data_IF_891280918194
#
_entry.id   IF_891280918194
#
_cell.length_a   1.000
_cell.length_b   1.000
_cell.length_c   1.000
_cell.angle_alpha   90.00
_cell.angle_beta   90.00
_cell.angle_gamma   90.00
#
_symmetry.space_group_name_H-M   'P 1'
#
loop_
_entity.id
_entity.type
_entity.pdbx_description
1 polymer ?
#
# COMPACT_ATOMS: atom_id res chain seq x y z
N UNK A 1 -28.02 44.68 17.80
CA UNK A 1 -27.20 43.41 18.26
C UNK A 1 -27.90 42.05 17.36
N UNK A 2 -27.08 42.18 16.15
CA UNK A 2 -27.55 40.93 15.27
C UNK A 2 -26.91 39.51 15.71
N UNK A 3 -27.91 38.38 16.60
CA UNK A 3 -26.85 37.49 16.83
C UNK A 3 -26.61 36.43 15.64
N UNK A 4 -25.11 36.51 14.91
CA UNK A 4 -24.20 35.82 14.45
C UNK A 4 -24.27 34.81 14.75
N UNK A 5 -25.28 33.85 14.85
CA UNK A 5 -25.51 32.47 15.19
C UNK A 5 -24.08 31.64 14.20
N UNK A 6 -23.65 30.77 15.05
CA UNK A 6 -22.48 30.45 14.71
C UNK A 6 -22.99 28.99 13.31
N UNK A 7 -22.97 29.44 12.73
CA UNK A 7 -23.26 28.51 11.44
C UNK A 7 -22.14 27.64 11.92
N UNK A 8 -22.07 26.14 12.53
CA UNK A 8 -20.88 25.47 11.97
C UNK A 8 -20.81 25.17 10.89
N UNK A 9 -19.34 24.82 9.97
CA UNK A 9 -19.44 25.18 8.63
C UNK A 9 -19.47 23.19 8.45
N UNK A 10 -20.66 23.23 7.71
CA UNK A 10 -20.83 22.21 6.83
C UNK A 10 -20.46 21.44 6.65
N UNK A 11 -19.99 20.47 7.14
CA UNK A 11 -19.18 18.94 6.69
C UNK A 11 -19.34 18.50 5.41
N UNK A 12 -18.59 18.37 5.01
CA UNK A 12 -18.84 17.17 3.63
C UNK A 12 -18.05 16.14 3.61
N UNK A 13 -18.19 15.16 3.69
CA UNK A 13 -17.70 13.56 3.73
C UNK A 13 -17.65 13.06 2.13
N UNK A 14 -16.41 12.80 2.16
CA UNK A 14 -16.09 12.39 0.22
C UNK A 14 -15.55 10.28 0.76
N UNK A 15 -16.40 9.65 0.32
CA UNK A 15 -16.69 8.49 -0.23
C UNK A 15 -15.72 7.75 -1.11
N UNK A 16 -14.66 7.34 -1.38
CA UNK A 16 -14.23 6.46 -2.66
C UNK A 16 -14.78 5.30 -2.36
N UNK A 17 -15.33 5.59 -4.11
CA UNK A 17 -15.97 4.02 -4.57
C UNK A 17 -14.73 3.35 -5.33
N UNK A 18 -15.02 1.88 -5.12
CA UNK A 18 -13.91 0.80 -6.07
C UNK A 18 -14.88 -0.62 -6.26
N UNK A 19 -14.37 -1.35 -7.07
CA UNK A 19 -14.92 -3.00 -7.30
C UNK A 19 -14.45 -3.85 -5.93
N UNK A 20 -13.82 -3.31 -5.16
CA UNK A 20 -13.20 -4.00 -3.71
C UNK A 20 -14.33 -4.62 -3.07
N UNK A 21 -14.27 -5.73 -2.82
CA UNK A 21 -15.30 -6.56 -1.97
C UNK A 21 -15.82 -5.91 -0.52
N UNK A 22 -14.67 -5.12 0.06
CA UNK A 22 -15.11 -4.39 1.10
C UNK A 22 -15.60 -2.90 1.10
N UNK A 23 -15.57 -2.88 -0.21
CA UNK A 23 -15.92 -0.91 -0.33
C UNK A 23 -17.63 -1.12 -0.36
N UNK A 24 -18.28 -2.25 0.31
CA UNK A 24 -19.72 -1.77 0.37
C UNK A 24 -19.69 -1.69 2.28
N UNK A 25 -19.02 -1.94 3.04
CA UNK A 25 -18.47 -2.09 4.38
C UNK A 25 -18.12 -0.38 4.16
N UNK A 26 -17.39 0.25 3.68
CA UNK A 26 -16.66 1.54 3.78
C UNK A 26 -17.87 2.66 3.04
N UNK A 27 -18.35 2.02 2.61
CA UNK A 27 -19.54 3.24 2.19
C UNK A 27 -21.06 3.55 3.04
N UNK A 28 -21.16 2.32 3.60
CA UNK A 28 -21.70 1.92 4.81
C UNK A 28 -21.62 2.93 6.06
N UNK A 29 -20.45 2.87 6.39
CA UNK A 29 -19.71 3.44 7.35
C UNK A 29 -19.40 5.10 6.82
N UNK A 30 -18.87 5.21 5.71
CA UNK A 30 -18.95 6.76 5.23
C UNK A 30 -20.57 7.48 5.56
N UNK A 31 -21.30 6.62 5.21
CA UNK A 31 -23.46 6.73 5.37
C UNK A 31 -23.91 7.55 6.68
N UNK A 32 -22.80 6.38 7.75
CA UNK A 32 -23.19 6.28 9.16
C UNK A 32 -22.65 7.62 9.72
N UNK A 33 -21.29 8.08 9.07
CA UNK A 33 -20.91 9.10 9.17
C UNK A 33 -21.33 10.38 9.00
N UNK A 34 -21.72 10.43 8.19
CA UNK A 34 -22.73 11.57 7.39
C UNK A 34 -24.14 12.35 8.13
N UNK A 35 -24.68 10.72 8.35
CA UNK A 35 -25.76 11.47 9.36
C UNK A 35 -25.38 11.50 10.73
N UNK A 36 -24.58 10.86 11.06
CA UNK A 36 -23.60 11.42 12.68
C UNK A 36 -23.28 12.56 12.75
N UNK A 37 -22.78 13.46 11.64
CA UNK A 37 -22.17 14.96 11.64
C UNK A 37 -23.56 15.58 10.99
N UNK A 38 -24.26 15.25 10.48
CA UNK A 38 -25.48 15.91 9.64
C UNK A 38 -24.65 17.12 8.22
N UNK A 39 -23.90 15.83 7.85
CA UNK A 39 -22.46 16.03 6.38
C UNK A 39 -23.35 16.05 5.10
N UNK A 40 -23.08 16.10 4.21
CA UNK A 40 -23.41 15.94 2.76
C UNK A 40 -22.34 15.06 2.34
N UNK A 41 -22.92 13.60 1.74
CA UNK A 41 -22.02 12.61 1.21
C UNK A 41 -22.08 12.52 -0.45
N UNK A 42 -20.47 12.81 -0.70
CA UNK A 42 -20.00 12.25 -2.09
C UNK A 42 -19.58 11.32 -2.16
N UNK A 43 -19.97 9.98 -3.05
CA UNK A 43 -19.26 9.39 -3.54
C UNK A 43 -18.57 8.90 -4.85
N UNK A 44 -17.49 9.23 -4.33
CA UNK A 44 -16.77 9.57 -6.15
C UNK A 44 -15.77 8.28 -6.55
N UNK A 45 -16.17 7.76 -8.07
CA UNK A 45 -15.34 7.01 -8.56
C UNK A 45 -14.20 7.53 -9.19
N UNK A 46 -13.09 7.54 -9.37
CA UNK A 46 -11.90 7.81 -10.60
C UNK A 46 -11.74 6.44 -11.27
N UNK A 47 -12.41 6.48 -12.50
CA UNK A 47 -12.16 5.55 -13.48
C UNK A 47 -10.78 6.02 -14.28
N UNK A 48 -10.03 4.45 -14.20
CA UNK A 48 -8.72 4.99 -14.61
C UNK A 48 -9.00 4.23 -16.01
N UNK A 49 -7.90 3.98 -16.82
CA UNK A 49 -7.35 3.41 -18.05
C UNK A 49 -7.06 1.69 -18.33
N UNK A 50 -7.14 1.38 -16.95
CA UNK A 50 -7.01 -0.12 -16.57
C UNK A 50 -8.22 -0.89 -16.18
N UNK A 51 -9.42 0.23 -16.19
CA UNK A 51 -10.96 0.01 -15.70
C UNK A 51 -11.17 -0.86 -17.09
N UNK A 52 -10.97 -0.51 -18.21
CA UNK A 52 -11.45 -0.97 -19.37
C UNK A 52 -11.32 -2.56 -19.37
N UNK A 53 -10.75 -2.80 -18.82
CA UNK A 53 -9.93 -4.29 -18.93
C UNK A 53 -10.96 -5.23 -17.46
N UNK A 54 -11.91 -4.32 -16.75
CA UNK A 54 -12.39 -4.86 -15.77
C UNK A 54 -13.60 -5.81 -15.97
N UNK A 55 -13.44 -7.22 -14.94
CA UNK A 55 -14.07 -8.06 -15.40
C UNK A 55 -15.33 -8.25 -14.80
N UNK A 56 -16.39 -9.00 -15.49
CA UNK A 56 -18.13 -8.61 -15.25
C UNK A 56 -18.65 -8.55 -13.90
N UNK A 57 -17.56 -9.16 -12.99
CA UNK A 57 -18.06 -9.34 -11.40
C UNK A 57 -17.85 -8.43 -10.77
N UNK A 58 -16.04 -7.45 -10.99
CA UNK A 58 -15.92 -6.34 -10.68
C UNK A 58 -16.81 -5.44 -11.26
N UNK A 59 -17.04 -4.85 -12.48
CA UNK A 59 -18.50 -4.10 -12.58
C UNK A 59 -19.63 -4.34 -12.02
N UNK A 60 -20.14 -5.31 -11.74
CA UNK A 60 -21.69 -5.63 -10.57
C UNK A 60 -20.94 -4.77 -9.35
N UNK A 61 -19.71 -5.79 -9.12
CA UNK A 61 -19.69 -5.27 -7.32
C UNK A 61 -19.54 -3.46 -7.36
N UNK A 62 -19.01 -3.14 -8.25
CA UNK A 62 -19.01 -1.55 -8.61
C UNK A 62 -20.05 -0.99 -8.46
N UNK A 63 -20.90 -1.41 -9.63
CA UNK A 63 -22.62 -0.91 -9.90
C UNK A 63 -23.30 -0.57 -8.62
N UNK A 64 -23.10 -2.24 -8.27
CA UNK A 64 -23.82 -2.41 -6.30
C UNK A 64 -23.22 -1.07 -5.51
N UNK A 65 -22.43 -1.04 -5.56
CA UNK A 65 -21.49 -0.39 -4.57
C UNK A 65 -21.95 1.59 -4.79
N UNK A 66 -21.95 1.40 -6.09
CA UNK A 66 -22.76 3.14 -6.75
C UNK A 66 -23.83 3.02 -6.21
N UNK A 67 -24.75 1.90 -6.41
CA UNK A 67 -26.47 1.94 -6.00
C UNK A 67 -26.27 1.88 -4.63
N UNK A 68 -25.69 1.40 -3.89
CA UNK A 68 -25.45 1.26 -2.44
C UNK A 68 -25.41 3.17 -1.92
N UNK A 69 -24.15 3.91 -2.33
CA UNK A 69 -24.19 4.96 -2.25
C UNK A 69 -25.47 5.72 -2.22
N UNK A 70 -25.63 5.35 -3.37
CA UNK A 70 -27.25 6.27 -3.88
C UNK A 70 -28.39 6.25 -2.83
N UNK A 71 -28.40 5.09 -2.18
CA UNK A 71 -29.81 4.82 -1.06
C UNK A 71 -29.17 5.40 -0.33
N UNK A 72 -27.91 5.80 0.40
CA UNK A 72 -27.66 6.23 1.47
C UNK A 72 -27.69 7.63 1.52
N UNK A 73 -27.70 8.69 0.47
CA UNK A 73 -28.19 9.54 0.23
C UNK A 73 -26.74 10.70 -0.57
N UNK A 74 -25.58 9.87 -1.16
CA UNK A 74 -24.72 10.05 -1.78
C UNK A 74 -24.92 10.47 -2.69
N UNK A 75 -24.41 11.98 -3.03
CA UNK A 75 -24.45 11.79 -4.34
C UNK A 75 -23.04 11.31 -5.33
N UNK A 76 -23.45 10.55 -6.19
CA UNK A 76 -22.53 9.96 -7.16
C UNK A 76 -21.40 10.49 -8.34
N UNK A 77 -20.14 10.67 -8.16
CA UNK A 77 -19.33 11.83 -9.06
C UNK A 77 -18.48 10.53 -9.84
N UNK A 78 -18.47 10.24 -10.59
CA UNK A 78 -17.44 9.49 -11.54
C UNK A 78 -16.04 10.88 -12.28
N UNK A 79 -15.02 10.82 -12.07
CA UNK A 79 -13.87 11.49 -12.77
C UNK A 79 -12.99 10.54 -13.77
N UNK A 80 -12.59 11.04 -14.45
CA UNK A 80 -11.37 10.01 -15.49
C UNK A 80 -10.03 10.81 -15.11
N UNK A 81 -8.93 9.85 -14.79
CA UNK A 81 -7.47 10.09 -14.45
C UNK A 81 -6.54 8.80 -14.53
N UNK A 82 -5.51 9.14 -15.07
CA UNK A 82 -4.25 7.91 -14.89
C UNK A 82 -4.05 7.57 -13.47
N UNK A 83 -4.46 8.54 -12.71
CA UNK A 83 -3.89 8.28 -11.29
C UNK A 83 -4.45 8.58 -10.23
N UNK A 84 -5.22 8.06 -9.66
CA UNK A 84 -6.28 7.92 -8.22
C UNK A 84 -6.02 9.16 -7.38
N UNK A 85 -4.77 9.06 -6.59
CA UNK A 85 -4.47 9.87 -5.44
C UNK A 85 -4.78 11.26 -5.95
N UNK A 86 -4.39 11.65 -7.56
CA UNK A 86 -4.13 12.99 -7.68
C UNK A 86 -5.43 13.70 -7.85
N UNK A 87 -6.55 12.61 -8.76
CA UNK A 87 -7.63 12.86 -8.93
C UNK A 87 -8.55 13.60 -7.80
N UNK A 88 -8.57 12.30 -6.91
CA UNK A 88 -9.39 12.40 -5.79
C UNK A 88 -8.72 13.62 -5.09
N UNK A 89 -7.36 14.51 -4.72
CA UNK A 89 -7.11 15.97 -4.55
C UNK A 89 -7.42 16.76 -5.18
N UNK A 90 -7.49 16.55 -6.06
CA UNK A 90 -8.07 17.59 -7.14
C UNK A 90 -9.35 17.87 -7.46
N UNK A 91 -10.05 16.62 -7.03
CA UNK A 91 -11.43 16.85 -6.59
C UNK A 91 -11.98 17.79 -5.13
N UNK A 92 -11.06 17.25 -4.19
CA UNK A 92 -10.89 17.46 -2.67
C UNK A 92 -10.87 19.12 -2.88
N UNK A 93 -9.96 20.00 -3.42
CA UNK A 93 -9.57 21.04 -3.64
C UNK A 93 -10.65 21.88 -4.15
N UNK A 94 -11.57 21.42 -5.05
CA UNK A 94 -12.70 21.99 -5.61
C UNK A 94 -14.22 22.11 -4.89
N UNK A 95 -14.24 20.85 -4.53
CA UNK A 95 -15.50 20.66 -3.80
C UNK A 95 -15.66 20.98 -2.14
N UNK A 96 -15.18 21.59 -1.79
CA UNK A 96 -14.97 22.11 0.25
C UNK A 96 -15.26 20.28 0.94
N UNK A 97 -14.41 19.39 0.05
CA UNK A 97 -14.41 18.28 1.13
C UNK A 97 -13.58 18.65 2.77
N UNK A 98 -14.07 17.73 3.69
CA UNK A 98 -13.81 18.44 4.66
C UNK A 98 -13.28 16.82 5.61
N UNK A 99 -13.71 15.84 5.14
CA UNK A 99 -13.47 14.46 5.30
C UNK A 99 -13.55 13.46 4.31
N UNK A 100 -11.89 12.72 3.83
CA UNK A 100 -12.10 11.33 2.97
C UNK A 100 -11.97 10.43 3.66
N UNK A 101 -12.85 9.42 3.56
CA UNK A 101 -13.47 8.50 3.96
C UNK A 101 -12.74 6.76 2.77
N UNK A 102 -11.64 5.92 3.07
CA UNK A 102 -11.07 5.28 2.43
C UNK A 102 -10.72 4.18 2.70
N UNK A 103 -10.86 3.17 1.72
CA UNK A 103 -10.65 1.42 2.59
C UNK A 103 -9.11 1.69 2.43
N UNK A 104 -8.20 0.59 3.36
CA UNK A 104 -6.80 0.14 3.47
C UNK A 104 -6.35 -0.53 2.33
N UNK A 105 -6.19 -0.29 1.13
CA UNK A 105 -5.57 -1.15 0.05
C UNK A 105 -4.80 -2.64 0.47
N UNK A 106 -5.42 -3.52 -0.06
CA UNK A 106 -4.79 -4.82 0.76
C UNK A 106 -3.10 -5.17 0.25
N UNK A 107 -2.71 -4.50 -0.36
CA UNK A 107 -1.17 -4.32 -0.77
C UNK A 107 -0.18 -3.92 0.22
N UNK A 108 0.26 -4.88 1.12
CA UNK A 108 1.16 -4.83 1.68
C UNK A 108 2.48 -4.62 0.40
N UNK A 109 3.35 -3.43 1.39
CA UNK A 109 4.82 -3.49 1.09
C UNK A 109 5.40 -4.59 1.49
N UNK A 110 6.00 -5.33 0.07
CA UNK A 110 6.88 -6.53 0.24
C UNK A 110 8.08 -6.04 0.43
N UNK A 111 8.70 -4.72 -0.03
CA UNK A 111 9.69 -4.33 -0.35
C UNK A 111 9.99 -3.11 0.06
N UNK A 112 10.63 -2.15 0.83
CA UNK A 112 11.74 -0.88 1.26
C UNK A 112 11.35 -0.15 -0.37
N UNK A 113 11.49 -0.24 -1.31
CA UNK A 113 10.91 0.68 -2.71
C UNK A 113 9.89 0.33 -2.92
N UNK A 114 8.56 -0.50 -2.90
CA UNK A 114 7.59 -0.13 -3.06
C UNK A 114 7.14 1.38 -3.30
N UNK A 115 6.22 1.41 -4.19
CA UNK A 115 5.38 2.81 -4.82
C UNK A 115 4.95 3.36 -3.13
N UNK A 116 4.33 4.25 -3.16
CA UNK A 116 3.42 4.78 -1.64
C UNK A 116 2.13 4.33 -2.14
N UNK A 117 1.32 4.32 -1.31
CA UNK A 117 0.38 3.20 -1.40
C UNK A 117 -0.54 4.90 -1.49
N UNK A 118 -1.87 4.47 -2.02
CA UNK A 118 -2.93 5.81 -2.22
C UNK A 118 -3.30 5.97 -0.85
N UNK A 119 -3.33 6.11 0.28
CA UNK A 119 -3.20 6.63 1.33
C UNK A 119 -2.11 7.73 1.50
N UNK A 120 -0.78 6.52 1.66
CA UNK A 120 0.13 8.05 1.61
C UNK A 120 0.40 8.79 0.55
N UNK A 121 0.54 8.91 -0.15
CA UNK A 121 -0.12 10.03 -1.23
C UNK A 121 -1.20 10.92 -0.94
N UNK A 122 -2.52 10.39 -0.63
CA UNK A 122 -3.17 11.52 -0.35
C UNK A 122 -3.27 12.15 1.06
N UNK A 123 -2.64 11.79 2.06
CA UNK A 123 -2.23 12.45 3.03
C UNK A 123 -0.86 13.36 2.67
N UNK A 124 -0.07 13.49 1.64
CA UNK A 124 0.68 14.42 1.21
C UNK A 124 -0.16 15.42 0.40
N UNK A 125 -0.67 14.77 -0.46
CA UNK A 125 -1.81 15.60 -1.64
C UNK A 125 -2.69 16.35 -0.75
N UNK A 126 -3.28 15.99 0.27
CA UNK A 126 -4.49 16.91 0.90
C UNK A 126 -4.29 16.63 2.28
N UNK A 127 -3.34 17.57 3.06
CA UNK A 127 -3.09 17.48 4.25
C UNK A 127 -4.21 18.65 5.25
N UNK A 128 -4.83 19.47 4.49
CA UNK A 128 -5.72 19.77 5.46
C UNK A 128 -7.51 19.13 5.57
N UNK A 129 -7.40 17.77 5.15
CA UNK A 129 -8.68 17.42 4.98
C UNK A 129 -8.58 15.68 5.83
N UNK A 130 -9.22 15.53 6.67
CA UNK A 130 -8.94 14.41 7.61
C UNK A 130 -9.51 13.08 6.92
N UNK A 131 -8.47 11.98 7.02
CA UNK A 131 -8.65 11.20 6.23
C UNK A 131 -9.02 10.07 7.19
N UNK A 132 -10.12 9.14 6.77
CA UNK A 132 -10.48 8.12 7.73
C UNK A 132 -10.43 6.86 6.61
N UNK A 133 -9.38 5.89 7.57
CA UNK A 133 -9.09 4.55 6.74
C UNK A 133 -9.72 3.43 7.31
N UNK A 134 -10.84 2.61 6.77
CA UNK A 134 -11.21 1.92 7.07
C UNK A 134 -10.43 0.25 6.78
N UNK A 135 -10.56 -0.51 7.77
CA UNK A 135 -9.49 -1.64 7.46
C UNK A 135 -10.25 -2.32 6.85
N UNK A 136 -9.73 -3.30 6.15
CA UNK A 136 -10.42 -4.46 5.32
C UNK A 136 -10.13 -5.98 5.75
N UNK A 137 -11.22 -5.84 6.65
CA UNK A 137 -11.33 -7.60 7.82
C UNK A 137 -10.48 -8.66 6.67
N UNK A 138 -11.52 -8.70 5.39
CA UNK A 138 -11.86 -9.76 4.78
C UNK A 138 -10.07 -9.53 3.82
N UNK A 139 -9.67 -9.11 3.45
CA UNK A 139 -8.03 -9.02 3.17
C UNK A 139 -7.40 -8.94 4.24
N UNK A 140 -7.71 -9.12 5.80
CA UNK A 140 -6.94 -9.42 6.65
C UNK A 140 -6.97 -10.75 7.10
N UNK A 141 -8.12 -11.68 6.44
CA UNK A 141 -8.41 -12.82 7.39
C UNK A 141 -7.66 -13.74 6.21
N UNK A 142 -7.67 -13.43 4.96
CA UNK A 142 -7.17 -13.80 4.01
C UNK A 142 -5.54 -13.58 3.48
N UNK A 143 -5.03 -12.32 3.75
CA UNK A 143 -3.58 -12.42 4.23
C UNK A 143 -3.15 -13.40 5.72
N UNK A 144 -4.02 -13.64 6.57
CA UNK A 144 -3.64 -14.57 7.68
C UNK A 144 -3.89 -15.80 7.31
N UNK A 145 -4.72 -16.27 6.34
CA UNK A 145 -4.85 -17.57 5.94
C UNK A 145 -3.92 -17.65 5.19
N UNK A 146 -3.51 -16.95 3.95
CA UNK A 146 -2.29 -17.38 2.68
C UNK A 146 -1.17 -16.67 3.49
N UNK A 147 -0.57 -16.47 4.80
CA UNK A 147 0.74 -16.60 5.67
C UNK A 147 0.97 -17.66 5.68
N UNK A 148 2.03 -18.52 4.94
CA UNK A 148 2.23 -19.67 5.67
C UNK A 148 2.66 -19.15 7.23
N UNK A 149 2.01 -19.39 8.37
CA UNK A 149 2.56 -19.27 9.67
C UNK A 149 3.92 -19.83 10.13
N UNK A 150 5.05 -18.99 9.22
CA UNK A 150 6.36 -19.89 9.43
C UNK A 150 7.25 -18.92 8.81
N UNK A 151 7.82 -18.13 9.17
CA UNK A 151 8.98 -17.38 9.09
C UNK A 151 9.57 -17.77 10.44
N UNK A 152 9.36 -19.40 10.67
CA UNK A 152 10.52 -19.92 11.01
C UNK A 152 12.01 -19.52 10.40
N UNK A 153 12.76 -18.81 10.83
CA UNK A 153 14.55 -18.74 9.74
C UNK A 153 14.26 -19.96 9.15
N UNK A 154 14.17 -20.21 8.15
CA UNK A 154 14.30 -21.10 7.40
C UNK A 154 15.98 -21.83 7.70
N UNK A 155 16.09 -22.77 8.51
CA UNK A 155 17.26 -22.95 9.03
C UNK A 155 17.99 -23.07 7.74
N UNK A 156 19.46 -22.54 6.99
CA UNK A 156 20.04 -22.86 5.90
C UNK A 156 19.56 -24.06 5.57
N UNK A 157 19.33 -24.36 4.34
CA UNK A 157 19.18 -25.81 3.64
C UNK A 157 20.76 -26.75 3.41
N UNK A 158 21.19 -27.73 4.27
CA UNK A 158 21.89 -28.27 4.06
C UNK A 158 23.67 -28.30 2.94
N UNK A 159 22.47 -28.01 2.05
CA UNK A 159 23.01 -27.32 0.51
C UNK A 159 23.53 -26.23 0.21
N UNK A 160 22.98 -24.90 1.25
CA UNK A 160 23.19 -23.41 1.40
C UNK A 160 24.49 -23.03 2.03
N UNK A 161 24.25 -24.15 3.47
CA UNK A 161 25.30 -24.28 4.47
C UNK A 161 26.95 -24.83 3.46
N UNK A 162 26.45 -25.70 2.51
CA UNK A 162 27.69 -26.00 1.99
C UNK A 162 28.50 -25.14 1.23
N UNK A 163 27.41 -24.39 0.45
CA UNK A 163 27.90 -23.84 -0.88
C UNK A 163 28.54 -22.77 0.32
N UNK A 164 28.12 -22.03 1.26
CA UNK A 164 28.61 -20.98 2.29
C UNK A 164 30.03 -21.43 2.84
N UNK A 165 30.34 -22.54 3.12
CA UNK A 165 31.36 -23.14 4.09
C UNK A 165 32.66 -22.80 2.65
N UNK A 166 32.12 -23.33 1.40
CA UNK A 166 32.88 -23.56 0.32
C UNK A 166 33.62 -22.30 -0.07
N UNK A 167 32.54 -21.87 -0.55
CA UNK A 167 33.18 -20.32 -0.58
C UNK A 167 34.44 -19.65 0.48
N UNK A 168 33.97 -19.75 1.85
CA UNK A 168 34.73 -19.24 2.87
C UNK A 168 36.22 -19.84 2.97
N UNK A 169 36.02 -21.46 2.45
CA UNK A 169 37.08 -22.16 1.97
C UNK A 169 38.35 -21.96 1.61
N UNK A 170 37.38 -21.46 0.04
CA UNK A 170 38.01 -21.02 -1.22
C UNK A 170 38.93 -19.62 -0.72
N UNK A 171 38.25 -18.71 -0.37
CA UNK A 171 38.49 -17.49 0.20
C UNK A 171 39.95 -17.92 1.33
N UNK A 172 39.34 -18.55 2.10
CA UNK A 172 40.55 -18.79 3.14
C UNK A 172 41.65 -19.28 2.07
N UNK A 173 41.75 -20.43 1.40
CA UNK A 173 43.05 -20.56 0.64
C UNK A 173 43.67 -19.49 -0.27
N UNK A 174 43.06 -19.09 -1.10
CA UNK A 174 43.37 -17.91 -1.79
C UNK A 174 44.16 -16.87 -0.90
N UNK A 175 43.56 -15.94 0.42
CA UNK A 175 44.47 -15.59 1.29
C UNK A 175 45.67 -16.07 1.99
N UNK A 176 45.86 -17.88 2.02
CA UNK A 176 46.94 -18.58 2.44
C UNK A 176 47.79 -18.55 1.38
N UNK A 177 47.85 -18.13 0.35
CA UNK A 177 48.29 -18.43 -0.95
C UNK A 177 49.14 -17.01 -1.15
N UNK A 178 48.09 -15.67 -0.66
CA UNK A 178 48.80 -14.79 -0.96
C UNK A 178 50.04 -14.66 0.15
N UNK A 179 49.42 -14.71 1.25
CA UNK A 179 50.67 -14.59 2.53
C UNK A 179 51.65 -15.21 1.88
N UNK A 180 51.56 -16.88 1.40
CA UNK A 180 52.94 -17.55 0.53
C UNK A 180 53.29 -16.58 -0.05
N UNK A 181 52.92 -15.48 -0.79
CA UNK A 181 53.46 -14.87 -1.97
C UNK A 181 54.55 -13.70 -1.71
N UNK A 182 54.23 -13.53 -0.29
CA UNK A 182 54.61 -12.03 0.28
C UNK A 182 54.33 -10.83 -0.67
N UNK A 183 52.85 -10.85 -0.91
CA UNK A 183 51.99 -9.97 -1.84
C UNK A 183 51.46 -8.84 -0.20
N UNK A 184 51.74 -7.40 -0.43
CA UNK A 184 51.60 -6.37 0.78
C UNK A 184 49.86 -6.24 1.18
N UNK A 185 49.63 -6.46 2.84
CA UNK A 185 48.88 -6.87 3.18
C UNK A 185 47.28 -6.07 3.37
N UNK A 186 47.24 -5.02 2.18
CA UNK A 186 46.14 -4.30 1.89
C UNK A 186 45.56 -5.38 0.69
N UNK A 187 46.15 -6.19 -0.02
CA UNK A 187 45.40 -6.56 -1.12
C UNK A 187 44.44 -8.33 -0.22
N UNK A 188 44.97 -8.37 1.11
CA UNK A 188 44.18 -9.42 1.75
C UNK A 188 42.72 -9.18 1.75
N UNK A 189 42.84 -7.54 2.44
CA UNK A 189 41.64 -7.03 2.98
C UNK A 189 40.29 -7.39 1.26
N UNK A 190 41.04 -6.81 0.28
CA UNK A 190 40.52 -7.12 -0.88
C UNK A 190 39.73 -8.06 -1.46
N UNK A 191 40.31 -9.28 -0.65
CA UNK A 191 39.92 -10.67 -1.15
C UNK A 191 38.85 -11.52 -0.02
N UNK A 192 39.06 -10.71 1.45
CA UNK A 192 38.09 -11.12 1.95
C UNK A 192 36.83 -10.14 1.61
N UNK A 193 37.01 -8.56 1.52
CA UNK A 193 35.86 -8.32 0.86
C UNK A 193 34.91 -8.43 0.03
N UNK A 194 35.95 -9.32 -1.28
CA UNK A 194 35.22 -9.41 -2.58
C UNK A 194 34.48 -10.89 -1.87
N UNK A 195 35.03 -11.39 -1.35
CA UNK A 195 34.31 -12.96 -0.67
C UNK A 195 32.69 -12.70 0.42
N UNK A 196 33.23 -11.67 0.89
CA UNK A 196 31.78 -11.24 1.94
C UNK A 196 30.65 -10.83 0.88
N UNK A 197 31.46 -10.21 -0.41
CA UNK A 197 30.40 -9.71 -1.01
C UNK A 197 29.54 -10.30 -2.23
N UNK A 198 30.36 -11.78 -2.66
CA UNK A 198 29.88 -12.77 -3.35
C UNK A 198 28.96 -13.55 -2.45
N UNK A 199 29.01 -14.42 -1.11
CA UNK A 199 28.39 -14.99 -0.29
C UNK A 199 27.29 -14.10 -0.45
N UNK A 200 26.89 -12.93 0.07
CA UNK A 200 26.01 -11.50 0.06
C UNK A 200 25.33 -11.97 -1.07
N UNK A 201 25.47 -11.88 -2.31
CA UNK A 201 24.43 -11.72 -3.66
C UNK A 201 24.42 -13.12 -4.09
N UNK A 202 25.27 -14.32 -3.66
CA UNK A 202 24.59 -15.72 -3.89
C UNK A 202 23.30 -15.90 -3.07
N UNK A 203 23.78 -15.37 -1.60
CA UNK A 203 22.75 -16.19 -0.51
C UNK A 203 21.50 -15.01 -0.76
N UNK A 204 21.39 -13.99 -0.77
CA UNK A 204 20.48 -12.81 -1.02
C UNK A 204 19.38 -12.82 -2.46
N UNK A 205 20.02 -13.62 -3.34
CA UNK A 205 19.24 -14.18 -4.31
C UNK A 205 18.21 -15.06 -4.67
N UNK A 206 18.18 -15.88 -3.56
CA UNK A 206 17.07 -16.67 -3.59
C UNK A 206 16.04 -16.59 -2.73
N UNK A 207 15.65 -15.92 -2.20
CA UNK A 207 14.51 -15.47 -1.32
C UNK A 207 13.19 -14.83 -1.87
#
# INVERSE_FOLDING_TARGET
MQNKGSEMPKEHILVCLSSSPSNERIVRMAGKMAQAFCASLTALYVQTPGDADMNAEDTVRLQANMHLGQQLGAEIVTTHGEDVATQIAEYVRLSDVTKIVIGRSGVQRRHFWSEPTLTERLITLAPEVDIYIIPDVEAYKNCRRNQPLTTRPAFPTARELLLTIGILAVTTVIGWIFLRLSFANDNIIMVYLLGVLLTSTFTSGYT
#
